data_IF_769640433580
#
_entry.id   IF_769640433580
#
_cell.length_a   1.000
_cell.length_b   1.000
_cell.length_c   1.000
_cell.angle_alpha   90.00
_cell.angle_beta   90.00
_cell.angle_gamma   90.00
#
_symmetry.space_group_name_H-M   'P 1'
#
loop_
_entity.id
_entity.type
_entity.pdbx_description
1 polymer ?
#
# COMPACT_ATOMS: atom_id res chain seq x y z
N UNK A 1 17.22 -0.20 16.00
CA UNK A 1 17.61 -1.52 15.59
C UNK A 1 19.10 -1.60 14.56
N UNK A 2 19.47 -3.23 15.67
CA UNK A 2 21.15 -2.91 15.76
C UNK A 2 21.00 -4.16 14.19
N UNK A 3 20.95 -3.97 13.12
CA UNK A 3 21.54 -5.24 12.31
C UNK A 3 20.26 -6.04 12.40
N UNK A 4 19.04 -5.87 12.73
CA UNK A 4 18.20 -7.16 12.44
C UNK A 4 16.94 -6.79 11.58
N UNK A 5 16.63 -7.73 10.80
CA UNK A 5 15.69 -7.67 9.59
C UNK A 5 13.87 -7.68 10.82
N UNK A 6 13.37 -6.85 10.38
CA UNK A 6 12.04 -6.62 11.56
C UNK A 6 10.68 -7.00 10.46
N UNK A 7 9.55 -7.13 10.38
CA UNK A 7 8.65 -7.51 9.73
C UNK A 7 7.02 -7.40 10.63
N UNK A 8 6.84 -6.47 10.74
CA UNK A 8 5.11 -5.56 11.03
C UNK A 8 4.21 -5.50 10.15
N UNK A 9 2.99 -6.19 10.62
CA UNK A 9 1.80 -5.39 9.58
C UNK A 9 1.17 -4.39 10.78
N UNK A 10 0.44 -3.45 9.96
CA UNK A 10 0.04 -2.18 10.21
C UNK A 10 -1.42 -2.35 9.92
N UNK A 11 -2.13 -1.83 10.32
CA UNK A 11 -3.84 -1.11 9.91
C UNK A 11 -3.54 0.05 9.10
N UNK A 12 -4.07 -0.34 7.89
CA UNK A 12 -3.95 1.17 6.43
C UNK A 12 -4.99 0.80 5.46
N UNK A 13 -5.06 1.84 4.65
CA UNK A 13 -5.99 1.65 3.36
C UNK A 13 -5.02 1.90 2.52
N UNK A 14 -3.89 1.74 2.38
CA UNK A 14 -2.74 2.54 1.73
C UNK A 14 -1.50 2.20 2.08
N UNK A 15 -0.35 2.21 1.33
CA UNK A 15 0.99 2.73 1.73
C UNK A 15 1.15 3.81 2.44
N UNK A 16 0.81 4.61 1.68
CA UNK A 16 0.76 6.44 2.44
C UNK A 16 0.07 6.36 3.04
N UNK A 17 -1.20 5.58 4.11
CA UNK A 17 -1.75 5.38 5.10
C UNK A 17 -0.89 4.07 6.36
N UNK A 18 -0.01 3.92 5.80
CA UNK A 18 0.91 3.24 6.68
C UNK A 18 2.51 3.96 7.03
N UNK A 19 2.30 4.73 6.27
CA UNK A 19 3.60 5.61 6.36
C UNK A 19 3.01 6.38 7.44
N UNK A 20 2.20 7.42 7.12
CA UNK A 20 0.99 8.21 8.25
C UNK A 20 1.09 7.45 9.47
N UNK A 21 0.68 6.38 9.83
CA UNK A 21 0.38 5.43 11.07
C UNK A 21 1.59 5.51 11.63
N UNK A 22 2.42 5.36 11.48
CA UNK A 22 4.20 5.20 11.47
C UNK A 22 4.23 6.35 12.65
N UNK A 23 3.95 7.40 11.83
CA UNK A 23 4.10 8.51 12.46
C UNK A 23 3.38 8.77 13.41
N UNK A 24 2.10 8.67 13.60
CA UNK A 24 0.80 8.23 14.31
C UNK A 24 1.58 8.00 15.70
N UNK A 25 2.45 7.00 15.62
CA UNK A 25 2.73 6.37 16.58
C UNK A 25 3.78 6.44 17.33
N UNK A 26 4.79 7.70 16.54
CA UNK A 26 5.63 8.73 17.29
C UNK A 26 7.10 8.02 16.69
N UNK A 27 7.09 7.65 15.49
CA UNK A 27 8.42 7.44 14.66
C UNK A 27 8.37 8.30 13.89
N UNK A 28 9.77 8.99 14.18
CA UNK A 28 10.05 9.80 12.98
C UNK A 28 10.41 10.03 11.52
N UNK A 29 10.31 11.19 10.63
CA UNK A 29 10.20 11.16 9.49
C UNK A 29 11.67 10.78 8.93
N UNK A 30 12.78 10.97 9.73
CA UNK A 30 13.88 11.01 9.69
C UNK A 30 14.51 9.05 9.99
N UNK A 31 13.80 8.66 11.23
CA UNK A 31 14.09 7.56 11.65
C UNK A 31 13.72 6.50 10.00
N UNK A 32 12.10 6.83 9.55
CA UNK A 32 11.62 5.71 8.88
C UNK A 32 12.56 6.18 7.33
N UNK A 33 13.22 7.16 7.33
CA UNK A 33 14.10 7.15 6.01
C UNK A 33 15.45 6.41 6.00
N UNK A 34 15.69 5.93 7.10
CA UNK A 34 16.90 5.42 7.17
C UNK A 34 16.68 3.63 7.57
N UNK A 35 15.33 3.17 8.61
CA UNK A 35 15.14 2.21 8.55
C UNK A 35 14.44 1.42 7.85
N UNK A 36 13.77 1.77 7.22
CA UNK A 36 12.32 1.59 6.69
C UNK A 36 12.61 0.95 5.33
N UNK A 37 12.94 -0.04 5.00
CA UNK A 37 13.34 -0.55 3.96
C UNK A 37 12.11 -0.88 2.75
N UNK A 38 10.87 -1.24 3.42
CA UNK A 38 9.91 -1.02 2.30
C UNK A 38 8.21 -1.93 2.84
N UNK A 39 7.27 -0.94 2.10
CA UNK A 39 6.30 -1.31 2.65
C UNK A 39 5.06 -1.97 1.44
N UNK A 40 4.57 -2.94 2.03
CA UNK A 40 3.41 -3.47 1.08
C UNK A 40 2.27 -3.40 1.52
N UNK A 41 1.50 -3.22 1.09
CA UNK A 41 -0.19 -3.31 1.21
C UNK A 41 -0.89 -4.35 0.18
N UNK A 42 -1.50 -5.70 1.23
CA UNK A 42 -2.28 -6.37 -0.08
C UNK A 42 -3.42 -6.43 0.97
N UNK A 43 -4.74 -6.88 -0.06
CA UNK A 43 -6.47 -7.28 -0.15
C UNK A 43 -6.06 -8.51 -0.79
N UNK A 44 -7.63 -9.54 -0.49
CA UNK A 44 -7.88 -10.26 -1.83
C UNK A 44 -9.25 -9.29 -2.53
N UNK A 45 -9.34 -9.26 -3.28
CA UNK A 45 -10.47 -8.71 -3.65
C UNK A 45 -11.25 -9.33 -5.76
N UNK A 46 -12.56 -9.73 -5.43
CA UNK A 46 -12.86 -10.75 -6.64
C UNK A 46 -12.12 -11.86 -6.24
N UNK A 47 -11.77 -12.68 -5.17
CA UNK A 47 -11.00 -14.05 -5.44
C UNK A 47 -9.74 -13.73 -5.84
N UNK A 48 -9.06 -12.71 -5.97
CA UNK A 48 -7.70 -12.37 -6.26
C UNK A 48 -6.63 -11.62 -5.73
N UNK A 49 -5.62 -11.88 -4.94
CA UNK A 49 -4.41 -11.22 -4.27
C UNK A 49 -4.54 -9.63 -5.48
N UNK A 50 -4.27 -8.60 -4.88
CA UNK A 50 -3.70 -7.81 -4.90
C UNK A 50 -2.61 -7.16 -4.27
N UNK A 51 -1.70 -6.20 -4.72
CA UNK A 51 -0.28 -5.83 -4.11
C UNK A 51 0.13 -4.59 -4.70
N UNK A 52 0.45 -3.91 -3.65
CA UNK A 52 0.52 -2.28 -4.05
C UNK A 52 2.06 -2.62 -3.25
N UNK A 53 3.60 -2.08 -3.63
CA UNK A 53 4.60 -1.91 -2.87
C UNK A 53 5.24 -0.78 -2.80
N UNK A 54 6.10 -0.34 -1.96
CA UNK A 54 7.16 1.03 -2.16
C UNK A 54 8.18 0.49 -0.91
N UNK A 55 9.30 1.10 -1.96
CA UNK A 55 10.51 0.99 -0.46
C UNK A 55 11.39 2.44 -1.27
N UNK A 56 10.24 3.43 -1.05
CA UNK A 56 10.96 4.82 -0.43
C UNK A 56 9.92 6.00 -1.13
N UNK A 57 10.05 7.05 -0.83
CA UNK A 57 8.86 7.72 -0.92
C UNK A 57 7.64 7.71 -0.85
N UNK A 58 7.23 7.21 0.36
CA UNK A 58 6.27 6.60 1.18
C UNK A 58 4.84 7.55 0.54
N UNK A 59 5.10 8.77 1.31
CA UNK A 59 4.18 9.76 1.36
C UNK A 59 3.88 10.45 0.28
N UNK A 60 4.83 10.06 -0.91
CA UNK A 60 4.38 10.97 -2.30
C UNK A 60 3.91 9.45 -2.91
N UNK A 61 3.77 8.26 -2.46
CA UNK A 61 3.70 7.16 -3.10
C UNK A 61 2.15 7.24 -3.76
N UNK A 62 2.47 6.62 -5.53
CA UNK A 62 1.41 6.82 -6.29
C UNK A 62 0.79 5.42 -6.76
N UNK A 63 -0.50 4.90 -5.99
CA UNK A 63 -0.64 3.60 -6.76
C UNK A 63 -0.97 3.02 -8.05
N UNK A 64 0.13 3.09 -8.50
CA UNK A 64 -0.58 2.97 -10.03
C UNK A 64 -0.52 1.51 -10.25
N UNK A 65 0.41 0.58 -9.77
CA UNK A 65 0.01 -0.61 -10.16
C UNK A 65 -0.76 -1.84 -9.28
N UNK A 66 -1.00 -0.93 -8.60
CA UNK A 66 -2.22 -1.59 -7.70
C UNK A 66 -3.94 -1.01 -8.31
N UNK A 67 -3.84 -0.09 -8.98
CA UNK A 67 -4.93 0.20 -10.11
C UNK A 67 -4.56 -0.16 -11.44
N UNK A 68 -3.43 -0.41 -11.93
CA UNK A 68 -3.47 -1.58 -13.00
C UNK A 68 -4.03 -2.95 -12.53
N UNK A 69 -4.08 -3.37 -11.45
CA UNK A 69 -4.26 -4.84 -10.96
C UNK A 69 -5.75 -4.63 -10.88
N UNK A 70 -6.71 -3.68 -10.30
CA UNK A 70 -8.09 -3.53 -10.41
C UNK A 70 -8.29 -3.33 -11.52
N UNK A 71 -8.10 -2.60 -12.48
CA UNK A 71 -8.00 -2.89 -14.04
C UNK A 71 -8.52 -4.17 -14.98
N UNK A 72 -7.52 -4.36 -14.24
CA UNK A 72 -7.36 -6.04 -15.09
C UNK A 72 -8.31 -7.37 -14.24
N UNK A 73 -8.59 -6.91 -13.28
CA UNK A 73 -9.40 -7.52 -12.44
C UNK A 73 -11.03 -7.11 -13.45
N UNK A 74 -11.26 -6.01 -13.27
CA UNK A 74 -12.64 -5.84 -14.32
C UNK A 74 -12.49 -6.36 -15.30
N UNK A 75 -11.89 -6.34 -16.46
CA UNK A 75 -11.57 -6.62 -17.62
C UNK A 75 -11.60 -8.08 -17.33
N UNK A 76 -10.96 -8.74 -16.85
CA UNK A 76 -11.19 -10.22 -16.97
C UNK A 76 -12.60 -10.07 -16.18
N UNK A 77 -13.34 -10.28 -15.32
CA UNK A 77 -14.98 -10.00 -15.23
C UNK A 77 -15.17 -10.43 -13.96
N UNK A 78 -14.12 -10.43 -13.08
CA UNK A 78 -13.94 -10.92 -11.57
C UNK A 78 -14.45 -10.05 -10.29
N UNK A 79 -14.37 -9.00 -11.18
CA UNK A 79 -15.49 -7.16 -10.37
C UNK A 79 -16.02 -6.89 -11.49
N UNK A 80 -17.12 -6.02 -10.56
CA UNK A 80 -18.20 -4.56 -11.00
C UNK A 80 -17.29 -3.70 -11.43
N UNK A 81 -17.80 -2.71 -12.39
CA UNK A 81 -17.08 -1.30 -12.55
C UNK A 81 -17.30 -0.46 -11.19
N UNK A 82 -18.20 -0.79 -10.70
CA UNK A 82 -18.56 -0.11 -9.07
C UNK A 82 -17.68 -0.18 -8.64
N UNK A 83 -17.13 -1.85 -8.44
CA UNK A 83 -16.57 -2.70 -7.60
C UNK A 83 -15.02 -2.21 -7.46
N UNK A 84 -14.69 -1.71 -8.68
CA UNK A 84 -13.22 -1.40 -9.56
C UNK A 84 -12.82 -0.01 -9.04
N UNK A 85 -14.32 1.00 -9.27
CA UNK A 85 -14.25 2.21 -8.83
C UNK A 85 -13.95 2.47 -7.44
N UNK A 86 -14.36 2.05 -6.36
CA UNK A 86 -14.09 1.93 -5.17
C UNK A 86 -13.01 1.47 -4.39
N UNK A 87 -12.35 0.42 -4.85
CA UNK A 87 -10.92 -0.21 -5.00
C UNK A 87 -9.97 0.51 -5.24
N UNK A 88 -10.08 1.05 -6.34
CA UNK A 88 -8.65 2.06 -6.99
C UNK A 88 -8.18 3.17 -5.92
N UNK A 89 -7.25 3.11 -5.86
CA UNK A 89 -6.84 4.40 -4.74
C UNK A 89 -6.51 5.68 -5.63
N UNK A 90 -6.58 6.53 -5.10
CA UNK A 90 -6.38 7.88 -5.97
C UNK A 90 -6.27 9.11 -4.79
N UNK A 91 -4.76 9.29 -4.64
CA UNK A 91 -4.46 10.75 -3.81
C UNK A 91 -4.66 12.09 -4.64
N UNK A 92 -4.86 12.75 -4.42
CA UNK A 92 -5.50 14.30 -4.33
C UNK A 92 -4.96 15.32 -3.72
#
# INVERSE_FOLDING_TARGET
LTGATVFATIHAKSIRGVYGRLLELGVSEDELAVVLQGVCYQRLIGGGGIIDFANQNYSEHQAKKWNEQIDQLLKDGHITALQAETEKISYQ
#
